data_IF_197806365512
#
_entry.id   IF_197806365512
#
_cell.length_a   1.000
_cell.length_b   1.000
_cell.length_c   1.000
_cell.angle_alpha   90.00
_cell.angle_beta   90.00
_cell.angle_gamma   90.00
#
_symmetry.space_group_name_H-M   'P 1'
#
loop_
_entity.id
_entity.type
_entity.pdbx_description
1 polymer ?
#
# COMPACT_ATOMS: atom_id res chain seq x y z
N UNK A 1 28.58 -6.16 -10.03
CA UNK A 1 27.59 -6.50 -9.18
C UNK A 1 26.29 -5.46 -9.58
N UNK A 2 25.15 -6.15 -9.85
CA UNK A 2 24.01 -5.50 -10.45
C UNK A 2 23.59 -4.92 -9.30
N UNK A 3 24.04 -3.32 -9.45
CA UNK A 3 22.94 -2.56 -8.38
C UNK A 3 21.62 -2.45 -8.19
N UNK A 4 20.56 -3.50 -7.95
CA UNK A 4 19.26 -3.63 -7.87
C UNK A 4 18.85 -2.87 -7.59
N UNK A 5 18.06 -1.43 -8.59
CA UNK A 5 17.16 -0.37 -8.44
C UNK A 5 15.91 -1.39 -8.09
N UNK A 6 15.50 -1.56 -7.00
CA UNK A 6 14.56 -2.15 -6.03
C UNK A 6 13.02 -1.43 -6.41
N UNK A 7 12.30 -1.89 -7.43
CA UNK A 7 11.48 -1.43 -8.04
C UNK A 7 10.14 -1.32 -7.08
N UNK A 8 9.80 -2.17 -6.24
CA UNK A 8 8.96 -2.42 -4.90
C UNK A 8 10.32 -1.91 -3.69
N UNK A 9 9.14 -0.86 -3.10
CA UNK A 9 10.49 -0.71 -1.60
C UNK A 9 9.34 -0.55 -0.78
N UNK A 10 9.48 -1.48 0.40
CA UNK A 10 8.74 -1.62 1.55
C UNK A 10 9.06 -0.82 2.80
N UNK A 11 8.43 -0.12 3.40
CA UNK A 11 8.82 0.49 4.52
C UNK A 11 8.15 0.01 5.89
N UNK A 12 8.69 -0.28 6.68
CA UNK A 12 7.87 0.15 8.29
C UNK A 12 7.55 1.19 8.50
N UNK A 13 6.20 1.96 8.36
CA UNK A 13 5.82 3.18 9.20
C UNK A 13 4.97 2.80 10.64
N UNK A 14 4.66 3.88 11.35
CA UNK A 14 4.02 3.50 12.98
C UNK A 14 2.79 2.89 12.82
N UNK A 15 1.76 3.20 11.37
CA UNK A 15 0.26 2.38 11.20
C UNK A 15 0.55 0.97 10.77
N UNK A 16 1.83 0.88 10.56
CA UNK A 16 1.99 -0.72 9.70
C UNK A 16 3.18 -0.45 8.62
N UNK A 17 2.79 -0.87 7.49
CA UNK A 17 3.75 -1.03 6.52
C UNK A 17 3.21 -0.02 5.27
N UNK A 18 4.00 0.49 4.67
CA UNK A 18 3.65 1.04 3.75
C UNK A 18 4.69 0.34 2.32
N UNK A 19 4.04 -0.46 1.79
CA UNK A 19 4.55 -0.56 0.11
C UNK A 19 4.35 0.15 -1.40
N UNK A 20 5.83 0.64 -1.36
CA UNK A 20 6.05 1.51 -3.10
C UNK A 20 5.79 0.61 -4.09
N UNK A 21 5.86 0.73 -5.24
CA UNK A 21 5.70 0.27 -5.67
C UNK A 21 5.93 1.26 -7.54
N UNK A 22 7.14 1.53 -8.23
CA UNK A 22 7.26 2.08 -8.79
C UNK A 22 7.67 1.55 -10.34
N UNK A 23 7.14 2.13 -11.47
CA UNK A 23 7.38 1.50 -12.96
C UNK A 23 7.61 0.21 -13.64
N UNK A 24 7.19 -0.75 -12.72
CA UNK A 24 7.33 -2.21 -13.10
C UNK A 24 5.49 -3.09 -13.50
N UNK A 25 6.25 -3.99 -14.42
CA UNK A 25 4.52 -4.77 -15.38
C UNK A 25 4.18 -5.78 -13.75
N UNK A 26 2.47 -5.26 -13.69
CA UNK A 26 2.00 -6.55 -12.43
C UNK A 26 2.66 -7.66 -12.13
N UNK A 27 3.29 -8.25 -12.54
CA UNK A 27 3.52 -9.48 -12.68
C UNK A 27 5.04 -9.54 -11.97
N UNK A 28 5.97 -8.70 -12.28
CA UNK A 28 6.73 -8.28 -11.53
C UNK A 28 6.87 -7.86 -10.06
N UNK A 29 6.03 -6.63 -10.00
CA UNK A 29 5.03 -6.36 -8.23
C UNK A 29 4.55 -7.53 -7.94
N UNK A 30 4.28 -8.76 -8.32
CA UNK A 30 3.41 -9.78 -7.46
C UNK A 30 4.85 -10.39 -6.92
N UNK A 31 5.56 -10.92 -7.90
CA UNK A 31 7.01 -11.82 -7.52
C UNK A 31 7.86 -10.84 -6.55
N UNK A 32 8.22 -9.67 -6.94
CA UNK A 32 8.75 -8.90 -5.94
C UNK A 32 8.12 -8.59 -4.65
N UNK A 33 6.70 -8.33 -4.38
CA UNK A 33 6.24 -8.30 -3.08
C UNK A 33 6.23 -9.93 -2.36
N UNK A 34 5.87 -10.95 -3.17
CA UNK A 34 5.81 -12.39 -2.71
C UNK A 34 7.04 -12.71 -1.69
N UNK A 35 8.37 -12.18 -3.01
CA UNK A 35 9.43 -12.33 -2.05
C UNK A 35 9.89 -12.08 -0.86
N UNK A 36 9.71 -10.43 -1.54
CA UNK A 36 9.81 -9.67 0.49
C UNK A 36 8.75 -10.08 1.57
N UNK A 37 7.78 -10.55 0.84
CA UNK A 37 6.47 -10.53 2.03
C UNK A 37 6.82 -12.62 2.73
N UNK A 38 7.67 -12.95 1.73
CA UNK A 38 8.19 -13.85 2.18
C UNK A 38 9.23 -14.35 3.29
N UNK A 39 10.16 -13.09 2.87
CA UNK A 39 11.54 -12.72 4.00
C UNK A 39 10.62 -11.99 5.09
N UNK A 40 10.31 -11.48 5.18
CA UNK A 40 9.69 -10.76 5.94
C UNK A 40 8.06 -10.92 6.92
N UNK A 41 7.65 -12.11 6.70
CA UNK A 41 6.13 -12.28 7.24
C UNK A 41 6.30 -12.80 8.39
N UNK A 42 7.30 -13.25 9.29
CA UNK A 42 7.12 -13.71 10.69
C UNK A 42 6.95 -12.33 11.15
N UNK A 43 7.59 -11.25 10.87
CA UNK A 43 7.55 -9.32 11.60
C UNK A 43 6.32 -8.99 11.23
N UNK A 44 5.62 -9.11 9.68
CA UNK A 44 4.45 -8.10 9.35
C UNK A 44 3.02 -9.09 9.76
N UNK A 45 3.31 -10.22 10.19
CA UNK A 45 1.88 -10.98 10.23
C UNK A 45 1.53 -10.39 11.29
N UNK A 46 -0.36 -10.08 11.01
CA UNK A 46 -1.17 -9.34 11.85
C UNK A 46 -1.30 -7.61 11.34
N UNK A 47 -0.29 -6.80 10.79
CA UNK A 47 -0.13 -5.78 10.43
C UNK A 47 -0.82 -5.44 9.64
N UNK A 48 -0.89 -4.13 9.46
CA UNK A 48 -1.90 -3.45 8.43
C UNK A 48 -0.97 -2.66 7.36
N UNK A 49 -1.14 -2.97 5.58
CA UNK A 49 -0.44 -2.52 5.10
C UNK A 49 -1.27 -1.62 4.00
N UNK A 50 -0.30 -0.34 3.37
CA UNK A 50 -0.63 0.56 2.73
C UNK A 50 0.36 0.51 1.43
N UNK A 51 -0.69 0.46 0.51
CA UNK A 51 0.14 0.32 -1.11
C UNK A 51 0.23 1.27 -2.09
N UNK A 52 1.48 2.07 -2.32
CA UNK A 52 1.48 2.98 -2.60
C UNK A 52 1.79 2.99 -4.15
N UNK A 53 1.58 3.35 -5.06
CA UNK A 53 0.98 2.84 -6.89
C UNK A 53 1.49 4.63 -7.10
N UNK A 54 2.22 4.50 -8.62
CA UNK A 54 2.12 5.42 -9.30
C UNK A 54 0.93 6.04 -10.44
N UNK A 55 1.27 6.48 -11.44
CA UNK A 55 0.51 6.65 -12.22
C UNK A 55 -0.30 5.74 -13.22
N UNK A 56 -0.40 4.54 -12.83
CA UNK A 56 -0.59 3.18 -13.13
C UNK A 56 -2.20 3.21 -12.94
N UNK A 57 -2.67 2.59 -13.90
CA UNK A 57 -4.56 2.44 -13.65
C UNK A 57 -4.58 0.71 -13.41
N UNK A 58 -5.02 0.32 -11.93
CA UNK A 58 -4.71 -0.72 -11.79
C UNK A 58 -6.56 -1.13 -12.20
N UNK A 59 -7.09 -2.10 -12.09
CA UNK A 59 -8.17 -2.71 -12.43
C UNK A 59 -8.37 -3.27 -11.03
N UNK A 60 -10.17 -3.33 -10.54
CA UNK A 60 -10.55 -4.33 -9.60
C UNK A 60 -10.21 -5.47 -9.46
N UNK A 61 -9.82 -6.28 -10.67
CA UNK A 61 -9.05 -7.90 -10.28
C UNK A 61 -7.76 -7.60 -10.08
N UNK A 62 -6.86 -7.02 -10.74
CA UNK A 62 -5.49 -6.76 -9.81
C UNK A 62 -5.47 -6.07 -8.41
N UNK A 63 -6.34 -5.12 -8.33
CA UNK A 63 -6.07 -5.30 -6.77
C UNK A 63 -6.52 -5.54 -5.92
N UNK A 64 -7.73 -6.84 -6.38
CA UNK A 64 -8.12 -7.82 -5.32
C UNK A 64 -7.25 -9.30 -5.39
N UNK A 65 -6.25 -9.20 -6.26
CA UNK A 65 -5.27 -10.26 -6.25
C UNK A 65 -4.26 -9.63 -5.58
N UNK A 66 -3.79 -8.49 -5.27
CA UNK A 66 -2.89 -7.67 -4.08
C UNK A 66 -3.68 -8.28 -2.94
N UNK A 67 -4.39 -7.57 -2.70
CA UNK A 67 -5.17 -7.71 -1.61
C UNK A 67 -5.09 -9.65 -0.83
N UNK A 68 -5.42 -10.23 -1.84
CA UNK A 68 -5.75 -11.89 -1.04
C UNK A 68 -4.43 -12.20 -1.15
N UNK A 69 -3.11 -11.97 -1.89
CA UNK A 69 -1.85 -11.94 -1.61
C UNK A 69 -1.18 -11.22 -0.41
N UNK A 70 -1.81 -10.34 0.09
CA UNK A 70 -2.03 -9.96 1.44
C UNK A 70 -2.40 -10.63 2.74
N UNK A 71 -3.92 -11.16 2.34
CA UNK A 71 -4.64 -11.48 3.47
C UNK A 71 -4.15 -12.86 3.18
N UNK A 72 -3.47 -13.76 2.39
CA UNK A 72 -2.69 -15.18 2.67
C UNK A 72 -1.69 -15.18 3.37
N UNK A 73 -0.87 -13.73 3.58
CA UNK A 73 0.64 -13.82 4.62
C UNK A 73 -0.21 -12.74 5.74
N UNK A 74 -1.35 -13.09 5.88
CA UNK A 74 -1.99 -12.38 7.31
C UNK A 74 -1.72 -10.61 7.60
N UNK A 75 -1.97 -10.25 6.30
CA UNK A 75 -1.52 -9.07 6.28
C UNK A 75 -3.24 -8.13 5.58
N UNK A 76 -3.58 -7.22 6.28
CA UNK A 76 -4.34 -6.22 5.78
C UNK A 76 -4.40 -5.16 5.13
N UNK A 77 -4.90 -5.23 3.53
CA UNK A 77 -4.75 -4.24 3.22
C UNK A 77 -6.23 -2.74 3.43
N UNK A 78 -4.91 -2.02 3.69
CA UNK A 78 -5.98 -0.88 4.36
C UNK A 78 -5.92 0.41 3.70
N UNK A 79 -4.48 0.51 2.90
CA UNK A 79 -5.04 2.06 2.55
C UNK A 79 -4.31 1.33 0.92
N UNK A 80 -4.83 2.68 0.17
CA UNK A 80 -3.78 2.34 -1.61
C UNK A 80 -4.16 3.61 -1.90
N UNK A 81 -2.48 4.09 -1.84
CA UNK A 81 -2.24 5.74 -2.31
C UNK A 81 -1.58 5.29 -4.05
N UNK A 82 -2.55 5.95 -4.89
CA UNK A 82 -2.41 6.18 -6.30
C UNK A 82 -2.60 7.75 -6.55
N UNK A 83 -2.23 7.81 -7.70
CA UNK A 83 -2.04 9.56 -8.30
C UNK A 83 -2.93 8.91 -9.89
N UNK A 84 -3.23 7.84 -9.97
CA UNK A 84 -4.79 7.29 -11.02
C UNK A 84 -6.02 7.50 -10.46
N UNK A 85 -7.22 8.35 -11.26
CA UNK A 85 -8.17 8.43 -11.02
C UNK A 85 -9.49 7.54 -10.93
N UNK A 86 -8.82 6.03 -12.13
CA UNK A 86 -9.50 5.06 -12.29
C UNK A 86 -9.00 4.46 -10.61
N UNK A 87 -7.74 3.97 -10.53
CA UNK A 87 -7.82 3.44 -8.91
C UNK A 87 -7.69 3.64 -7.99
N UNK A 88 -8.04 4.84 -7.81
CA UNK A 88 -8.35 5.28 -6.50
C UNK A 88 -10.33 5.30 -6.34
N UNK A 89 -10.91 5.59 -7.82
CA UNK A 89 -11.98 4.72 -7.69
C UNK A 89 -12.58 3.25 -7.42
N UNK A 90 -11.46 2.66 -7.97
CA UNK A 90 -11.72 0.98 -7.25
C UNK A 90 -11.21 1.09 -5.95
N UNK A 91 -10.41 1.90 -5.48
CA UNK A 91 -9.64 1.24 -4.27
C UNK A 91 -10.85 2.40 -2.88
N UNK A 92 -11.74 3.08 -3.38
CA UNK A 92 -13.08 3.57 -2.11
C UNK A 92 -13.93 2.67 -2.52
N UNK A 93 -14.55 1.86 -3.86
CA UNK A 93 -15.66 0.43 -3.70
C UNK A 93 -14.62 -0.49 -2.75
N UNK A 94 -13.70 -0.63 -2.37
CA UNK A 94 -13.34 -1.68 -1.47
C UNK A 94 -13.00 -1.17 0.01
N UNK A 95 -13.30 -0.26 0.05
CA UNK A 95 -13.23 0.82 1.41
C UNK A 95 -11.86 0.82 1.64
N UNK A 96 -10.82 1.19 0.82
CA UNK A 96 -9.79 1.48 1.33
C UNK A 96 -9.04 2.45 1.02
N UNK A 97 -8.75 2.93 2.29
CA UNK A 97 -8.12 4.76 2.58
C UNK A 97 -7.36 5.16 1.27
N UNK A 98 -7.29 5.62 0.41
CA UNK A 98 -6.70 6.64 -0.49
C UNK A 98 -5.43 7.36 0.01
N UNK A 99 -5.45 7.75 1.22
CA UNK A 99 -4.39 8.60 2.01
C UNK A 99 -3.95 8.06 3.28
N UNK A 100 -2.93 8.30 3.40
CA UNK A 100 -2.37 7.71 4.89
C UNK A 100 -2.77 8.83 5.73
N UNK A 101 -3.65 8.16 6.96
CA UNK A 101 -3.55 9.22 8.02
C UNK A 101 -2.58 10.11 8.80
N UNK A 102 -1.25 10.10 8.27
CA UNK A 102 -0.21 10.88 9.05
C UNK A 102 0.10 12.50 8.37
N UNK A 103 -1.23 12.63 7.61
CA UNK A 103 -1.41 14.21 7.25
C UNK A 103 -2.22 14.77 8.49
N UNK A 104 -1.57 15.39 9.27
CA UNK A 104 -2.31 16.36 10.93
C UNK A 104 -3.35 17.08 10.37
N UNK A 105 -4.41 16.38 10.39
CA UNK A 105 -5.67 17.07 9.37
C UNK A 105 -6.42 15.95 10.03
N UNK A 106 -7.63 15.93 10.94
CA UNK A 106 -8.80 15.50 11.33
C UNK A 106 -9.03 15.44 10.16
N UNK A 107 -10.68 14.33 10.25
CA UNK A 107 -11.52 13.66 9.20
C UNK A 107 -12.37 14.84 8.58
N UNK A 108 -12.02 16.29 9.00
CA UNK A 108 -12.55 17.05 8.91
C UNK A 108 -11.69 18.37 8.05
N UNK A 109 -10.67 18.29 8.40
CA UNK A 109 -9.59 18.92 7.71
C UNK A 109 -8.95 20.09 8.83
N UNK A 110 -9.23 20.20 10.20
CA UNK A 110 -8.89 21.06 11.48
C UNK A 110 -7.48 20.62 11.83
N UNK A 111 -6.77 21.66 12.24
CA UNK A 111 -5.60 21.60 12.76
C UNK A 111 -6.10 21.30 14.03
N UNK A 112 -5.63 20.11 14.83
CA UNK A 112 -5.92 20.43 16.65
C UNK A 112 -5.43 21.37 17.39
N UNK A 113 -5.90 23.01 18.15
CA UNK A 113 -5.72 23.91 18.43
C UNK A 113 -5.93 23.25 19.55
N UNK A 114 -4.86 22.66 20.63
CA UNK A 114 -5.01 23.14 21.71
C UNK A 114 -5.61 23.76 22.59
N UNK A 115 -6.86 23.85 23.48
CA UNK A 115 -7.44 24.64 24.34
C UNK A 115 -6.35 25.33 25.50
N UNK A 116 -5.63 26.29 25.48
CA UNK A 116 -5.06 26.68 26.73
C UNK A 116 -6.27 27.94 27.21
#
# INVERSE_FOLDING_TARGET
>A
MINQAQPVNIKGIREGLLVTVDALSFEQILSQLQTELAEKHLFLRGSRVALQLGKRPLRKSQLKQIQAVFEQYGLELWALLTDHQETRIVAREMNLGTRLAGSLTDLDGNKLTSPA
#
